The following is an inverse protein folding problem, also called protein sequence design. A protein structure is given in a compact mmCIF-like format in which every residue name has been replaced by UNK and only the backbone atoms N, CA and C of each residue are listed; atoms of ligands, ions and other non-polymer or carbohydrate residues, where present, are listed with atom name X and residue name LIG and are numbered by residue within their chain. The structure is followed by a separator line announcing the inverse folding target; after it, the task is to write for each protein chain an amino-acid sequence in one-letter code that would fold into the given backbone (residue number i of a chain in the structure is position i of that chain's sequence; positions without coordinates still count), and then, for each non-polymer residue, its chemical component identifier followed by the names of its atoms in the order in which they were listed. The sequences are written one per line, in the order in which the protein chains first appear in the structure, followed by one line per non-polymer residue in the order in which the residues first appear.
data_IF_964863923969
#
_entry.id   IF_964863923969
#
_cell.length_a   1.000
_cell.length_b   1.000
_cell.length_c   1.000
_cell.angle_alpha   90.00
_cell.angle_beta   90.00
_cell.angle_gamma   90.00
#
_symmetry.space_group_name_H-M   'P 1'
#
loop_
_entity.id
_entity.type
_entity.pdbx_description
1 polymer ?
#
# COMPACT_ATOMS: atom_id res chain seq x y z
N UNK A 1 -14.81 -35.41 21.43
CA UNK A 1 -14.58 -33.88 21.27
C UNK A 1 -13.35 -33.60 20.19
N UNK A 2 -13.59 -32.50 19.31
CA UNK A 2 -12.96 -32.09 18.35
C UNK A 2 -11.79 -31.45 18.95
N UNK A 3 -10.38 -31.85 18.73
CA UNK A 3 -9.03 -31.05 19.06
C UNK A 3 -9.45 -29.92 17.94
N UNK A 4 -9.57 -28.70 18.47
CA UNK A 4 -9.77 -27.45 17.98
C UNK A 4 -8.14 -27.08 18.60
N UNK A 5 -7.31 -27.51 17.18
CA UNK A 5 -5.92 -26.93 17.19
C UNK A 5 -5.82 -25.73 17.65
N UNK A 6 -4.85 -25.14 18.38
CA UNK A 6 -4.89 -23.76 18.80
C UNK A 6 -4.34 -22.64 17.08
N UNK A 7 -5.23 -22.17 16.73
CA UNK A 7 -4.49 -21.41 16.05
C UNK A 7 -4.05 -20.36 16.41
N UNK A 8 -3.20 -20.05 16.46
CA UNK A 8 -1.98 -18.77 16.37
C UNK A 8 -2.19 -17.70 16.04
N UNK A 9 -2.55 -16.22 16.72
CA UNK A 9 -2.80 -15.25 16.30
C UNK A 9 -2.15 -14.81 14.94
N UNK A 10 -0.79 -15.52 15.02
CA UNK A 10 -0.29 -15.43 13.48
C UNK A 10 -0.80 -16.08 12.17
N UNK A 11 -1.57 -17.58 13.08
CA UNK A 11 -1.95 -18.19 11.44
C UNK A 11 -2.98 -17.75 11.14
N UNK A 12 -3.70 -16.76 11.99
CA UNK A 12 -5.33 -16.10 11.61
C UNK A 12 -4.85 -14.71 10.97
N UNK A 13 -3.58 -14.22 11.02
CA UNK A 13 -3.28 -13.66 10.80
C UNK A 13 -2.69 -13.37 9.46
N UNK A 14 -2.10 -14.87 8.71
CA UNK A 14 -1.59 -15.28 7.59
C UNK A 14 -2.84 -15.53 6.73
N UNK A 15 -4.12 -16.06 7.58
CA UNK A 15 -5.73 -16.47 6.79
C UNK A 15 -6.36 -15.11 6.36
N UNK A 16 -6.15 -14.24 6.94
CA UNK A 16 -6.99 -12.80 6.77
C UNK A 16 -6.11 -11.69 6.18
N UNK A 17 -4.75 -12.10 6.36
CA UNK A 17 -4.42 -11.10 5.26
C UNK A 17 -4.19 -10.44 3.89
N UNK A 18 -5.41 -11.46 3.11
CA UNK A 18 -6.18 -10.49 1.83
C UNK A 18 -7.18 -10.39 2.15
N UNK A 19 -8.06 -10.03 3.73
CA UNK A 19 -9.31 -9.52 3.34
C UNK A 19 -8.90 -8.49 3.97
N UNK A 20 -10.39 -7.66 3.53
CA UNK A 20 -10.57 -6.78 4.40
C UNK A 20 -11.26 -6.34 5.43
N UNK A 21 -11.69 -7.05 6.12
CA UNK A 21 -12.68 -7.18 7.71
C UNK A 21 -11.63 -8.03 8.87
N UNK A 22 -10.09 -7.81 8.51
CA UNK A 22 -9.14 -8.16 9.42
C UNK A 22 -9.92 -7.62 10.70
N UNK A 23 -9.87 -6.03 11.26
CA UNK A 23 -10.47 -5.69 12.21
C UNK A 23 -11.62 -6.14 12.59
N UNK A 24 -12.72 -5.80 12.07
CA UNK A 24 -14.21 -6.56 12.67
C UNK A 24 -14.10 -8.27 13.08
N UNK A 25 -13.07 -8.70 12.33
CA UNK A 25 -13.48 -10.38 12.56
C UNK A 25 -11.73 -10.96 13.63
N UNK A 26 -10.98 -9.89 13.96
CA UNK A 26 -10.06 -9.99 15.01
C UNK A 26 -10.76 -9.30 16.34
N UNK A 27 -11.80 -8.57 16.07
CA UNK A 27 -12.43 -8.20 17.32
C UNK A 27 -13.67 -8.95 18.00
N UNK A 28 -14.14 -9.88 16.97
CA UNK A 28 -15.25 -10.60 17.22
C UNK A 28 -14.27 -12.44 17.68
N UNK A 29 -13.34 -12.53 16.99
CA UNK A 29 -12.47 -13.44 17.56
C UNK A 29 -12.25 -13.51 18.86
N UNK A 30 -12.10 -12.10 19.09
CA UNK A 30 -10.93 -11.85 20.65
C UNK A 30 -12.43 -11.52 21.46
N UNK A 31 -13.47 -11.78 20.98
CA UNK A 31 -14.53 -11.67 22.00
C UNK A 31 -15.25 -12.91 22.08
N UNK A 32 -15.28 -13.80 21.21
CA UNK A 32 -15.14 -15.32 21.16
C UNK A 32 -14.11 -16.23 21.84
N UNK A 33 -13.07 -15.95 21.91
CA UNK A 33 -11.97 -16.41 22.42
C UNK A 33 -11.67 -15.82 24.01
N UNK A 34 -11.98 -14.66 24.68
CA UNK A 34 -12.54 -14.41 25.89
C UNK A 34 -13.31 -14.80 26.19
N UNK A 35 -14.54 -15.19 25.56
CA UNK A 35 -15.95 -15.69 26.18
C UNK A 35 -15.26 -17.47 26.49
N UNK A 36 -14.49 -18.21 25.56
CA UNK A 36 -14.51 -19.98 25.86
C UNK A 36 -13.20 -19.64 26.51
N UNK A 37 -12.64 -19.05 27.66
CA UNK A 37 -11.62 -19.30 28.14
C UNK A 37 -10.06 -19.54 27.89
N UNK A 38 -9.94 -18.95 26.73
CA UNK A 38 -8.62 -18.70 25.98
C UNK A 38 -7.85 -17.61 26.32
N UNK A 39 -8.36 -17.16 27.80
CA UNK A 39 -7.78 -15.69 28.06
C UNK A 39 -6.14 -15.52 28.02
N UNK A 40 -5.59 -16.79 28.34
CA UNK A 40 -4.36 -17.24 28.19
C UNK A 40 -3.30 -16.39 27.29
N UNK A 41 -3.65 -17.68 26.63
CA UNK A 41 -3.25 -17.15 24.97
C UNK A 41 -3.43 -15.03 24.34
N UNK A 42 -4.62 -15.11 24.64
CA UNK A 42 -4.29 -13.39 24.34
C UNK A 42 -3.94 -12.61 25.79
N UNK A 43 -3.69 -12.71 26.67
CA UNK A 43 -2.76 -11.99 27.50
C UNK A 43 -1.31 -12.22 26.56
N UNK A 44 -0.51 -13.32 26.79
CA UNK A 44 0.68 -13.15 25.54
C UNK A 44 0.50 -12.71 24.31
N UNK A 45 -0.48 -12.37 23.57
CA UNK A 45 -0.20 -11.97 22.32
C UNK A 45 -0.86 -10.28 22.03
N UNK A 46 -1.58 -10.02 23.19
CA UNK A 46 -2.14 -8.64 24.10
C UNK A 46 -1.20 -7.24 23.50
N UNK A 47 -0.10 -7.11 23.90
CA UNK A 47 0.53 -6.62 23.49
C UNK A 47 1.12 -6.10 22.14
N UNK A 48 1.18 -6.87 21.08
CA UNK A 48 1.20 -7.40 19.64
C UNK A 48 -0.19 -6.67 19.27
N UNK A 49 -1.67 -7.32 19.68
CA UNK A 49 -2.46 -6.85 19.12
C UNK A 49 -3.04 -5.49 19.63
N UNK A 50 -2.36 -5.05 21.02
CA UNK A 50 -2.60 -3.60 20.94
C UNK A 50 -2.04 -2.74 20.34
N UNK A 51 -0.51 -2.83 19.98
CA UNK A 51 0.07 -1.85 19.36
C UNK A 51 -0.31 -1.95 17.66
N UNK A 52 -1.35 -3.41 17.36
CA UNK A 52 -1.46 -3.44 15.62
C UNK A 52 -2.69 -2.45 16.24
N UNK A 53 -3.75 -2.66 16.95
CA UNK A 53 -4.91 -1.68 17.18
C UNK A 53 -4.63 -0.23 17.32
N UNK A 54 -3.69 0.27 18.05
CA UNK A 54 -2.71 1.45 17.90
C UNK A 54 -2.36 1.81 16.37
N UNK A 55 -1.95 0.99 15.96
CA UNK A 55 -1.55 1.21 14.45
C UNK A 55 -1.77 1.59 13.56
N UNK A 56 -3.32 0.94 13.64
CA UNK A 56 -4.30 0.82 13.03
C UNK A 56 -5.23 2.13 13.19
N UNK A 57 -4.98 2.83 14.02
CA UNK A 57 -5.60 3.86 14.74
C UNK A 57 -5.09 5.45 14.12
N UNK A 58 -4.14 5.50 13.64
CA UNK A 58 -2.98 6.78 13.03
C UNK A 58 -3.04 6.56 11.72
N UNK A 59 -4.06 6.05 10.65
CA UNK A 59 -4.05 6.67 9.77
C UNK A 59 -5.21 7.43 9.70
N UNK A 60 -5.03 8.79 9.78
CA UNK A 60 -6.11 10.20 8.83
C UNK A 60 -5.63 9.79 7.77
N UNK A 61 -6.07 8.99 7.02
CA UNK A 61 -6.56 9.15 5.58
C UNK A 61 -7.12 10.38 5.66
N UNK A 62 -6.81 11.35 4.68
CA UNK A 62 -8.01 13.14 4.00
C UNK A 62 -9.20 12.66 3.75
N UNK A 63 -10.14 12.77 4.38
CA UNK A 63 -11.99 12.68 4.49
C UNK A 63 -12.28 13.11 3.18
N UNK A 64 -11.25 13.11 2.03
CA UNK A 64 -11.35 13.77 0.60
C UNK A 64 -11.19 12.76 -0.34
N UNK A 65 -12.05 13.14 -1.65
CA UNK A 65 -11.76 12.66 -3.34
C UNK A 65 -10.38 11.89 -3.16
N UNK A 66 -9.08 12.29 -3.04
CA UNK A 66 -8.18 11.75 -3.43
C UNK A 66 -7.75 10.50 -2.52
N UNK A 67 -8.03 11.20 -0.96
CA UNK A 67 -7.79 10.13 0.07
C UNK A 67 -8.34 8.69 -0.11
N UNK A 68 -10.04 9.01 -0.28
CA UNK A 68 -10.67 7.62 -0.57
C UNK A 68 -9.75 6.92 -2.16
N UNK A 69 -9.49 7.38 -2.73
CA UNK A 69 -9.36 7.13 -4.16
C UNK A 69 -8.21 6.45 -4.29
N UNK A 70 -6.93 7.17 -3.26
CA UNK A 70 -5.80 6.35 -3.08
C UNK A 70 -5.55 5.18 -1.85
N UNK A 71 -6.68 4.94 -1.17
CA UNK A 71 -7.26 4.25 -0.49
C UNK A 71 -7.97 2.88 -0.88
N UNK A 72 -8.45 3.54 -2.17
CA UNK A 72 -9.50 2.67 -3.18
C UNK A 72 -8.09 1.79 -3.66
N UNK A 73 -7.38 2.60 -4.45
CA UNK A 73 -6.30 1.44 -5.11
C UNK A 73 -5.81 0.67 -4.52
N UNK A 74 -4.57 1.12 -3.59
CA UNK A 74 -4.10 0.25 -2.82
C UNK A 74 -5.12 -0.90 -2.41
N UNK A 75 -6.54 -0.90 -1.87
CA UNK A 75 -6.83 -2.02 -1.64
C UNK A 75 -7.64 -2.85 -2.50
N UNK A 76 -7.33 -2.75 -3.73
CA UNK A 76 -7.19 -3.30 -4.92
C UNK A 76 -8.44 -3.14 -5.81
N UNK A 77 -8.96 -1.95 -6.04
CA UNK A 77 -10.12 -1.56 -6.69
C UNK A 77 -9.30 -1.24 -8.31
N UNK A 78 -10.00 -1.90 -9.42
CA UNK A 78 -9.38 -1.71 -10.52
C UNK A 78 -9.98 -0.11 -10.89
N UNK A 79 -10.94 0.47 -10.56
CA UNK A 79 -11.25 1.67 -11.13
C UNK A 79 -11.45 2.71 -10.17
N UNK A 80 -10.75 3.18 -9.06
CA UNK A 80 -11.11 3.68 -7.73
C UNK A 80 -11.29 4.67 -7.66
N UNK A 81 -11.99 5.75 -8.64
CA UNK A 81 -11.97 6.99 -8.29
C UNK A 81 -13.71 6.57 -8.95
N UNK A 82 -14.09 5.38 -8.79
CA UNK A 82 -15.66 4.70 -8.39
C UNK A 82 -15.93 4.55 -7.51
N UNK A 83 -15.01 4.23 -6.37
CA UNK A 83 -15.05 3.94 -4.81
C UNK A 83 -15.49 5.86 -4.55
N UNK A 84 -14.26 6.38 -5.10
CA UNK A 84 -14.69 8.09 -4.05
C UNK A 84 -15.60 8.31 -5.08
N UNK A 85 -16.50 8.38 -6.26
CA UNK A 85 -17.64 8.58 -6.77
C UNK A 85 -18.70 8.22 -5.38
N UNK A 86 -18.58 6.79 -5.04
CA UNK A 86 -19.64 6.04 -4.24
C UNK A 86 -19.60 7.53 -2.83
N UNK A 87 -18.50 7.29 -2.40
CA UNK A 87 -17.89 7.78 -1.23
C UNK A 87 -18.53 9.37 -1.11
N UNK A 88 -18.87 10.20 -2.18
CA UNK A 88 -18.84 11.35 -2.38
C UNK A 88 -20.61 11.61 -2.83
N UNK A 89 -21.11 10.60 -3.24
CA UNK A 89 -23.10 10.81 -3.39
C UNK A 89 -23.16 10.02 -1.64
N UNK A 90 -22.71 9.13 -1.21
CA UNK A 90 -23.50 8.30 -0.26
C UNK A 90 -23.25 8.90 0.73
N UNK A 91 -21.67 9.84 0.92
CA UNK A 91 -21.51 10.38 2.26
C UNK A 91 -21.59 11.97 2.38
N UNK A 92 -22.61 12.69 1.42
CA UNK A 92 -22.42 13.92 0.73
C UNK A 92 -21.02 14.49 0.66
N UNK A 93 -19.87 13.80 0.28
CA UNK A 93 -18.60 14.67 0.50
C UNK A 93 -18.23 14.12 1.59
N UNK A 94 -17.91 12.55 2.25
CA UNK A 94 -17.41 12.75 3.43
C UNK A 94 -18.24 13.91 5.13
N UNK A 95 -19.48 14.11 4.45
CA UNK A 95 -20.19 15.04 5.18
C UNK A 95 -21.29 14.67 6.28
N UNK A 96 -21.47 13.57 6.33
CA UNK A 96 -22.92 12.28 6.96
C UNK A 96 -21.91 10.95 6.49
N UNK A 97 -23.07 10.13 7.96
CA UNK A 97 -22.32 9.03 7.55
C UNK A 97 -23.80 7.81 8.16
N UNK A 98 -23.80 6.81 7.87
CA UNK A 98 -25.08 5.84 8.01
C UNK A 98 -24.82 5.26 9.73
N UNK A 99 -23.84 4.99 9.90
CA UNK A 99 -23.21 4.66 11.29
C UNK A 99 -21.74 4.88 11.43
N UNK A 100 -21.31 5.03 12.81
CA UNK A 100 -19.68 5.73 12.59
C UNK A 100 -18.87 4.95 11.68
N UNK A 101 -18.13 6.32 11.02
CA UNK A 101 -17.12 6.25 9.98
C UNK A 101 -17.96 4.93 8.95
N UNK A 102 -19.16 5.19 8.52
CA UNK A 102 -19.59 4.69 7.76
C UNK A 102 -20.26 5.52 6.44
N UNK A 103 -19.04 5.12 5.77
CA UNK A 103 -19.41 6.79 4.64
C UNK A 103 -19.96 6.09 3.68
N UNK A 104 -20.47 4.64 3.24
CA UNK A 104 -21.42 4.12 1.98
C UNK A 104 -22.22 3.41 2.02
N UNK A 105 -23.19 3.49 3.56
CA UNK A 105 -24.33 2.97 4.16
C UNK A 105 -24.28 1.47 3.68
N UNK A 106 -22.96 0.78 4.04
CA UNK A 106 -22.95 -0.53 4.28
C UNK A 106 -23.73 -1.24 5.45
N UNK A 107 -24.66 -1.89 4.76
CA UNK A 107 -25.22 -2.70 5.91
C UNK A 107 -24.73 -4.16 6.33
N UNK A 108 -25.47 -4.18 7.93
CA UNK A 108 -25.00 -5.11 8.71
C UNK A 108 -24.60 -4.87 10.09
N UNK A 109 -24.47 -5.53 10.89
CA UNK A 109 -24.37 -5.45 12.25
C UNK A 109 -23.74 -4.39 13.12
N UNK A 110 -24.62 -3.41 13.55
CA UNK A 110 -23.87 -2.45 14.35
C UNK A 110 -25.03 -0.96 14.71
N UNK A 111 -25.18 0.01 14.25
CA UNK A 111 -26.16 1.22 14.74
C UNK A 111 -27.33 0.79 13.38
N UNK A 112 -28.53 1.13 14.21
CA UNK A 112 -29.56 1.15 13.18
C UNK A 112 -29.70 2.98 12.91
N UNK A 113 -30.08 2.97 11.51
CA UNK A 113 -30.65 4.27 11.13
C UNK A 113 -31.98 4.46 10.21
N UNK A 114 -32.56 5.29 9.97
CA UNK A 114 -33.27 5.57 9.02
C UNK A 114 -32.61 5.49 7.25
N UNK A 115 -33.01 4.82 6.38
CA UNK A 115 -33.03 5.28 5.47
C UNK A 115 -33.79 5.12 4.29
N UNK A 116 -33.66 5.28 2.56
CA UNK A 116 -34.81 5.47 1.83
C UNK A 116 -34.18 4.56 0.74
N UNK A 117 -35.71 3.87 0.22
CA UNK A 117 -35.12 2.33 -0.62
C UNK A 117 -35.95 2.85 -1.80
N UNK A 118 -35.92 2.30 -2.68
CA UNK A 118 -36.56 2.70 -3.90
C UNK A 118 -37.23 1.22 -4.47
N UNK A 119 -38.78 1.41 -3.92
CA UNK A 119 -39.69 0.18 -4.16
C UNK A 119 -40.50 0.36 -5.00
N UNK A 120 -41.17 -0.29 -5.88
CA UNK A 120 -42.36 -0.75 -6.35
C UNK A 120 -42.43 0.86 -7.47
N UNK A 121 -41.49 2.00 -7.55
CA UNK A 121 -41.53 2.70 -8.06
C UNK A 121 -41.96 4.39 -7.17
N UNK A 122 -41.87 4.09 -5.67
CA UNK A 122 -41.79 4.79 -4.84
C UNK A 122 -40.13 4.49 -3.90
N UNK A 123 -40.49 5.87 -3.69
CA UNK A 123 -39.73 6.46 -2.10
C UNK A 123 -40.01 6.03 -0.93
N UNK A 124 -39.62 4.53 -0.27
CA UNK A 124 -40.03 4.01 1.46
C UNK A 124 -38.88 4.83 2.36
N UNK A 125 -39.16 5.06 3.23
CA UNK A 125 -38.59 5.17 4.23
C UNK A 125 -38.89 4.07 4.94
N UNK A 126 -37.45 3.63 5.39
CA UNK A 126 -37.04 2.26 6.04
C UNK A 126 -35.70 2.39 7.41
N UNK A 127 -35.95 1.52 8.44
CA UNK A 127 -35.12 1.46 9.62
C UNK A 127 -34.40 0.58 8.90
N UNK A 128 -32.80 0.31 8.93
CA UNK A 128 -31.83 -0.73 9.03
C UNK A 128 -30.88 -0.84 9.63
N UNK A 129 -29.93 -1.75 9.93
CA UNK A 129 -28.71 -1.74 10.69
C UNK A 129 -27.81 -1.69 9.94
N UNK A 130 -26.70 -0.67 9.73
CA UNK A 130 -25.43 -0.24 9.18
C UNK A 130 -24.06 -0.32 10.24
N UNK A 131 -22.98 -1.03 9.37
CA UNK A 131 -21.86 -1.76 10.29
C UNK A 131 -20.74 -0.60 10.66
N UNK A 132 -20.53 -0.20 11.84
CA UNK A 132 -19.77 0.21 12.10
C UNK A 132 -18.26 0.01 11.99
N UNK A 133 -17.65 1.53 11.63
CA UNK A 133 -15.86 1.00 11.44
C UNK A 133 -15.23 2.03 12.24
N UNK A 134 -14.38 1.19 12.72
CA UNK A 134 -13.42 2.54 13.12
C UNK A 134 -12.75 3.22 12.93
N UNK A 135 -12.91 3.40 11.38
CA UNK A 135 -11.95 4.84 10.67
C UNK A 135 -12.43 4.59 9.01
N UNK A 136 -12.43 6.07 8.58
CA UNK A 136 -12.73 5.95 7.01
C UNK A 136 -12.01 4.76 6.10
N UNK A 137 -10.02 4.42 6.40
CA UNK A 137 -9.75 3.28 5.38
C UNK A 137 -10.35 2.24 5.80
N UNK A 138 -10.92 1.76 7.06
CA UNK A 138 -11.51 0.34 7.05
C UNK A 138 -12.73 -0.01 6.01
N UNK A 139 -13.07 1.46 6.40
CA UNK A 139 -15.04 1.12 5.40
C UNK A 139 -14.74 1.00 4.26
N UNK A 140 -13.34 1.94 3.64
CA UNK A 140 -13.00 1.88 2.69
C UNK A 140 -12.45 0.23 1.70
N UNK A 141 -12.03 -0.22 2.95
CA UNK A 141 -11.12 -1.40 2.57
C UNK A 141 -12.65 -2.56 2.48
N UNK A 142 -13.08 -2.56 3.55
CA UNK A 142 -14.16 -3.20 3.25
C UNK A 142 -15.43 -3.69 2.19
N UNK A 143 -15.49 -2.02 1.74
CA UNK A 143 -16.49 -1.96 0.72
C UNK A 143 -15.58 -2.32 -0.88
N UNK A 144 -14.17 -1.87 -0.77
CA UNK A 144 -13.39 -3.05 -2.45
C UNK A 144 -13.76 -4.33 -1.94
N UNK A 145 -13.25 -5.24 -0.74
CA UNK A 145 -13.26 -6.41 -0.41
C UNK A 145 -14.85 -7.07 -0.55
N UNK A 146 -15.63 -6.37 -0.99
CA UNK A 146 -17.42 -7.33 -0.88
C UNK A 146 -17.86 -7.00 -2.11
N UNK A 147 -17.59 -5.79 -2.61
CA UNK A 147 -18.14 -5.23 -4.18
C UNK A 147 -17.14 -5.08 -5.21
N UNK A 148 -15.96 -4.79 -5.13
CA UNK A 148 -15.13 -4.84 -5.99
C UNK A 148 -14.39 -6.07 -6.40
N UNK A 149 -13.98 -6.35 -5.50
CA UNK A 149 -13.37 -8.30 -5.64
C UNK A 149 -14.14 -9.31 -5.85
N UNK A 150 -13.85 -10.43 -6.25
CA UNK A 150 -15.23 -11.63 -5.96
C UNK A 150 -14.89 -12.08 -4.15
N UNK A 151 -15.93 -12.22 -3.93
CA UNK A 151 -16.10 -12.34 -2.52
C UNK A 151 -17.60 -13.47 -2.19
N UNK A 152 -17.20 -14.76 -1.64
CA UNK A 152 -18.03 -15.88 -1.87
C UNK A 152 -18.53 -16.23 -3.12
N UNK A 153 -19.59 -16.12 -2.98
CA UNK A 153 -20.51 -16.24 -5.01
C UNK A 153 -20.55 -15.50 -5.53
N UNK A 154 -20.69 -13.57 -5.26
CA UNK A 154 -20.60 -12.77 -5.47
C UNK A 154 -19.37 -12.80 -6.48
N UNK A 155 -19.49 -12.17 -7.38
CA UNK A 155 -17.82 -11.60 -8.45
C UNK A 155 -18.23 -10.18 -8.57
N UNK A 156 -17.01 -9.76 -8.14
CA UNK A 156 -16.85 -7.85 -7.87
C UNK A 156 -16.56 -7.51 -8.96
N UNK A 157 -16.64 -6.43 -9.04
CA UNK A 157 -17.30 -5.14 -10.55
C UNK A 157 -15.84 -5.23 -11.02
N UNK A 158 -14.58 -5.35 -10.48
CA UNK A 158 -13.81 -5.43 -10.77
C UNK A 158 -13.41 -5.96 -12.53
N UNK A 159 -14.23 -7.02 -12.64
CA UNK A 159 -14.48 -7.69 -14.04
C UNK A 159 -14.81 -6.70 -14.93
N UNK A 160 -15.44 -5.36 -14.63
CA UNK A 160 -16.09 -4.71 -15.59
C UNK A 160 -14.61 -4.79 -16.51
N UNK A 161 -14.46 -3.80 -18.10
CA UNK A 161 -14.00 -3.62 -18.68
C UNK A 161 -13.50 -2.33 -18.63
N UNK A 162 -14.24 -1.56 -18.37
CA UNK A 162 -14.02 -0.31 -18.25
C UNK A 162 -14.93 0.80 -16.61
N UNK A 163 -14.74 1.74 -16.23
CA UNK A 163 -15.63 1.95 -15.20
C UNK A 163 -16.80 2.52 -15.33
N UNK A 164 -17.46 2.52 -16.27
CA UNK A 164 -18.73 3.02 -16.04
C UNK A 164 -19.45 1.81 -16.58
N UNK A 165 -18.83 0.86 -17.07
CA UNK A 165 -19.77 -0.88 -17.01
C UNK A 165 -19.65 -1.27 -14.99
N UNK A 166 -18.14 -0.58 -14.69
CA UNK A 166 -18.24 -0.96 -13.28
C UNK A 166 -19.69 -0.23 -12.44
N UNK A 167 -19.91 0.85 -12.65
CA UNK A 167 -20.77 1.73 -12.07
C UNK A 167 -22.30 0.50 -12.61
N UNK A 168 -22.75 0.40 -13.55
CA UNK A 168 -23.66 -0.50 -13.76
C UNK A 168 -23.68 -2.16 -13.01
N UNK A 169 -22.52 -2.21 -13.46
CA UNK A 169 -22.60 -3.64 -12.14
C UNK A 169 -23.03 -3.38 -10.89
N UNK A 170 -22.49 -2.44 -10.53
CA UNK A 170 -22.97 -2.26 -8.48
C UNK A 170 -24.62 -2.21 -9.03
N UNK A 171 -25.02 -1.49 -9.48
CA UNK A 171 -27.04 -1.44 -9.47
C UNK A 171 -27.32 -3.28 -9.86
N UNK A 172 -26.60 -3.66 -10.89
CA UNK A 172 -27.32 -5.00 -11.12
C UNK A 172 -26.47 -6.04 -10.02
N UNK A 173 -25.74 -5.77 -9.26
CA UNK A 173 -25.41 -6.92 -8.41
C UNK A 173 -26.08 -6.41 -7.20
N UNK A 174 -27.14 -5.48 -7.26
CA UNK A 174 -28.04 -4.68 -5.42
C UNK A 174 -27.41 -3.90 -4.95
N UNK A 175 -26.38 -3.35 -5.26
CA UNK A 175 -25.82 -2.15 -4.33
C UNK A 175 -26.91 -1.32 -3.89
N UNK A 176 -27.38 -0.36 -4.61
CA UNK A 176 -28.52 0.34 -4.86
C UNK A 176 -29.49 -0.22 -5.13
N UNK A 177 -30.71 0.33 -4.82
CA UNK A 177 -32.19 0.44 -5.54
C UNK A 177 -32.81 1.54 -6.54
N UNK A 178 -31.48 2.45 -6.57
CA UNK A 178 -32.14 3.97 -7.09
C UNK A 178 -31.80 3.37 -8.77
N UNK A 179 -32.70 3.31 -9.66
CA UNK A 179 -32.21 2.98 -11.44
C UNK A 179 -31.57 3.95 -11.74
N UNK A 180 -31.10 5.13 -11.19
CA UNK A 180 -30.20 6.39 -11.68
C UNK A 180 -28.81 6.57 -11.02
N UNK A 181 -28.65 5.88 -10.54
CA UNK A 181 -27.52 5.01 -9.20
C UNK A 181 -26.24 5.18 -10.34
N UNK A 182 -26.46 4.10 -10.95
CA UNK A 182 -24.57 4.32 -12.37
C UNK A 182 -24.28 5.74 -13.15
N UNK A 183 -25.88 6.22 -13.29
CA UNK A 183 -25.37 7.85 -13.79
C UNK A 183 -24.51 8.82 -12.88
N UNK A 184 -25.56 8.59 -11.89
CA UNK A 184 -25.22 9.97 -10.92
C UNK A 184 -23.24 9.62 -11.02
N UNK A 185 -22.78 8.41 -10.43
CA UNK A 185 -21.55 7.96 -10.02
C UNK A 185 -21.07 8.31 -11.48
N UNK A 186 -21.56 7.81 -12.75
CA UNK A 186 -20.27 7.78 -14.01
C UNK A 186 -20.22 9.28 -13.98
N UNK A 187 -21.59 10.33 -13.51
CA UNK A 187 -21.11 11.89 -13.84
C UNK A 187 -19.83 12.35 -12.92
N UNK A 188 -20.31 11.99 -11.79
CA UNK A 188 -18.95 12.08 -10.71
C UNK A 188 -17.78 12.24 -11.25
N UNK A 189 -17.57 11.06 -11.59
CA UNK A 189 -16.37 10.25 -11.97
C UNK A 189 -15.40 11.41 -13.51
N UNK A 190 -16.56 11.72 -14.06
CA UNK A 190 -16.33 12.79 -15.13
C UNK A 190 -16.16 14.16 -14.90
N UNK A 191 -17.03 14.64 -14.02
CA UNK A 191 -16.62 15.72 -13.03
C UNK A 191 -15.23 15.76 -12.58
N UNK A 192 -15.03 15.16 -11.86
CA UNK A 192 -14.17 14.78 -10.95
C UNK A 192 -12.50 14.32 -11.85
N UNK A 193 -12.84 13.79 -12.98
CA UNK A 193 -11.73 13.78 -13.86
C UNK A 193 -10.42 13.93 -14.06
N UNK A 194 -10.35 15.42 -13.58
CA UNK A 194 -9.25 16.27 -13.81
C UNK A 194 -8.50 16.12 -12.42
N UNK A 195 -8.74 15.67 -11.41
CA UNK A 195 -8.51 15.81 -10.23
C UNK A 195 -8.23 14.26 -9.86
N UNK A 196 -9.16 13.38 -10.52
CA UNK A 196 -8.48 11.70 -10.62
C UNK A 196 -7.04 11.81 -11.47
N UNK A 197 -7.30 12.42 -13.01
CA UNK A 197 -6.02 12.38 -13.00
C UNK A 197 -5.03 12.82 -12.85
N UNK A 198 -4.78 13.74 -11.85
CA UNK A 198 -3.83 14.54 -11.47
C UNK A 198 -2.92 13.51 -10.04
N UNK A 199 -3.51 12.14 -10.04
CA UNK A 199 -3.33 10.88 -9.61
C UNK A 199 -2.97 10.35 -10.20
N UNK A 200 -3.29 10.52 -11.48
CA UNK A 200 -3.04 9.33 -12.75
C UNK A 200 -2.00 9.83 -13.86
N UNK A 201 -1.93 11.54 -13.87
CA UNK A 201 -0.73 12.33 -14.36
C UNK A 201 0.09 11.67 -13.11
N UNK A 202 1.28 10.78 -13.48
CA UNK A 202 2.57 11.02 -12.75
C UNK A 202 2.66 12.65 -12.90
N UNK A 203 3.63 12.93 -11.54
CA UNK A 203 3.84 14.56 -12.10
C UNK A 203 4.89 14.24 -13.20
N UNK A 204 5.30 15.22 -13.99
CA UNK A 204 6.30 14.59 -15.01
C UNK A 204 7.66 14.42 -14.31
N UNK A 205 7.49 14.12 -13.45
CA UNK A 205 9.14 13.38 -12.79
C UNK A 205 8.62 12.09 -12.03
N UNK A 206 7.41 11.79 -12.33
CA UNK A 206 7.06 10.40 -12.16
C UNK A 206 7.76 8.85 -12.74
N UNK A 207 8.93 8.60 -12.24
CA UNK A 207 9.76 7.91 -13.14
C UNK A 207 9.57 6.56 -12.99
N UNK A 208 8.75 5.77 -12.80
CA UNK A 208 7.89 4.62 -13.09
C UNK A 208 8.32 3.56 -14.16
N UNK A 209 8.29 4.58 -15.48
CA UNK A 209 8.50 3.91 -17.03
C UNK A 209 10.11 3.93 -16.85
N UNK A 210 10.92 4.99 -16.86
CA UNK A 210 12.25 5.00 -17.12
C UNK A 210 13.24 4.66 -16.30
N UNK A 211 13.26 4.06 -15.45
CA UNK A 211 14.45 3.83 -14.39
C UNK A 211 14.02 2.11 -14.41
N UNK A 212 15.24 1.54 -15.08
CA UNK A 212 15.21 0.11 -14.97
C UNK A 212 15.27 -0.55 -13.78
N UNK A 213 14.54 -1.41 -13.53
CA UNK A 213 14.81 -2.31 -12.43
C UNK A 213 15.83 -3.63 -12.67
N UNK A 214 16.11 -3.66 -11.76
CA UNK A 214 17.45 -4.90 -11.92
C UNK A 214 17.39 -5.88 -10.38
N UNK A 215 17.43 -7.20 -10.74
CA UNK A 215 17.42 -7.98 -9.52
C UNK A 215 18.47 -8.77 -9.00
N UNK A 216 19.00 -8.01 -7.86
CA UNK A 216 19.98 -8.94 -7.48
C UNK A 216 19.89 -10.47 -7.88
N UNK A 217 18.89 -11.07 -7.52
CA UNK A 217 18.80 -12.67 -7.58
C UNK A 217 19.15 -13.29 -8.70
N UNK A 218 19.29 -12.38 -9.88
CA UNK A 218 20.03 -13.08 -11.50
C UNK A 218 21.57 -12.93 -11.10
N UNK A 219 22.08 -12.54 -10.52
CA UNK A 219 23.75 -12.17 -10.32
C UNK A 219 24.27 -12.82 -10.54
N UNK A 220 25.09 -12.71 -12.03
CA UNK A 220 25.76 -14.46 -12.68
C UNK A 220 27.12 -14.13 -11.58
N UNK A 221 27.64 -12.61 -10.70
CA UNK A 221 28.53 -12.91 -9.09
C UNK A 221 28.64 -13.73 -7.98
N UNK A 222 29.34 -14.44 -8.50
CA UNK A 222 29.44 -16.03 -6.93
C UNK A 222 29.19 -15.27 -5.97
N UNK A 223 28.21 -15.78 -5.39
CA UNK A 223 27.84 -15.45 -3.63
C UNK A 223 27.08 -13.85 -3.62
N UNK A 224 26.74 -13.19 -4.41
CA UNK A 224 26.41 -11.79 -4.35
C UNK A 224 24.85 -11.49 -4.18
N UNK A 225 24.15 -12.39 -5.40
CA UNK A 225 22.94 -12.63 -5.50
C UNK A 225 22.17 -12.28 -3.81
N UNK A 226 22.73 -12.58 -2.64
CA UNK A 226 21.92 -12.48 -1.39
C UNK A 226 22.47 -10.91 -0.79
N UNK A 227 23.46 -10.36 -0.97
CA UNK A 227 23.88 -9.05 -0.68
C UNK A 227 24.40 -8.15 -1.20
N UNK A 228 24.26 -7.94 -2.49
CA UNK A 228 24.30 -6.99 -3.13
C UNK A 228 23.11 -5.59 -3.70
N UNK A 229 22.11 -6.28 -2.95
CA UNK A 229 20.75 -5.27 -2.76
C UNK A 229 21.61 -3.26 -2.99
N UNK A 230 22.41 -2.93 -2.32
CA UNK A 230 22.91 -1.50 -2.31
C UNK A 230 23.39 -1.41 -3.66
N UNK A 231 24.22 -2.41 -4.43
CA UNK A 231 24.33 -1.97 -5.14
C UNK A 231 23.66 -2.16 -6.27
N UNK A 232 22.79 -3.19 -6.57
CA UNK A 232 21.11 -3.46 -7.44
C UNK A 232 20.92 -1.59 -7.60
N UNK A 233 20.23 -1.41 -6.49
CA UNK A 233 19.97 0.23 -6.31
C UNK A 233 20.49 0.96 -6.55
N UNK A 234 21.71 1.32 -6.22
CA UNK A 234 22.41 2.45 -6.99
C UNK A 234 23.05 2.35 -8.81
N UNK A 235 22.87 0.91 -9.08
CA UNK A 235 22.91 0.73 -10.59
C UNK A 235 21.63 1.27 -11.23
N UNK A 236 20.57 0.90 -10.57
CA UNK A 236 19.07 1.40 -11.48
C UNK A 236 19.33 3.33 -11.32
N UNK A 237 19.93 3.57 -10.29
CA UNK A 237 20.23 5.13 -10.07
C UNK A 237 20.97 5.55 -11.59
N UNK A 238 22.41 4.50 -11.67
CA UNK A 238 23.26 4.96 -12.31
C UNK A 238 22.85 5.22 -14.12
N UNK A 239 22.22 3.69 -14.20
CA UNK A 239 21.85 3.01 -15.76
C UNK A 239 20.69 4.51 -15.85
N UNK A 240 19.34 4.79 -14.74
CA UNK A 240 18.88 6.16 -15.29
C UNK A 240 18.98 7.62 -15.95
N UNK A 241 20.36 7.54 -14.86
CA UNK A 241 21.19 9.11 -14.79
C UNK A 241 22.05 8.85 -16.29
N UNK A 242 22.20 7.47 -16.59
CA UNK A 242 23.90 7.62 -17.13
C UNK A 242 23.32 5.93 -18.24
N UNK A 243 21.84 6.27 -19.12
CA UNK A 243 21.93 5.49 -20.04
C UNK A 243 22.32 4.63 -20.59
N UNK A 244 23.52 4.92 -21.20
CA UNK A 244 24.67 4.51 -22.01
C UNK A 244 26.07 4.08 -21.20
N UNK A 245 26.08 4.07 -20.00
CA UNK A 245 26.89 3.64 -19.46
C UNK A 245 26.83 2.35 -18.51
N UNK A 246 25.66 2.25 -18.65
CA UNK A 246 25.16 0.70 -17.85
C UNK A 246 23.92 -0.01 -18.62
N UNK A 247 23.97 -0.75 -19.33
CA UNK A 247 23.20 -1.80 -20.40
C UNK A 247 22.86 -3.35 -20.06
N UNK A 248 21.81 -3.70 -20.25
CA UNK A 248 21.79 -5.29 -20.16
C UNK A 248 20.27 -5.42 -19.10
N UNK A 249 20.28 -6.49 -18.96
CA UNK A 249 19.47 -7.01 -17.77
C UNK A 249 20.12 -7.19 -16.63
N UNK A 250 21.63 -7.38 -16.49
CA UNK A 250 22.13 -7.75 -15.58
C UNK A 250 23.42 -6.49 -15.57
N UNK A 251 22.82 -5.24 -15.59
CA UNK A 251 23.93 -4.06 -15.85
C UNK A 251 24.39 -3.79 -14.43
N UNK A 252 23.80 -4.18 -13.26
CA UNK A 252 24.12 -4.09 -11.92
C UNK A 252 25.22 -5.43 -11.56
N UNK A 253 25.36 -6.22 -12.10
CA UNK A 253 26.79 -6.85 -11.94
C UNK A 253 27.80 -6.10 -12.82
N UNK A 254 27.97 -5.27 -13.75
CA UNK A 254 28.47 -4.40 -14.08
C UNK A 254 29.29 -3.08 -13.21
N UNK A 255 27.66 -2.60 -12.74
CA UNK A 255 27.77 -1.66 -11.64
C UNK A 255 28.79 -2.32 -10.37
N UNK A 256 28.36 -3.43 -9.79
CA UNK A 256 29.27 -4.14 -8.91
C UNK A 256 30.27 -4.45 -9.18
N UNK A 257 30.99 -4.76 -10.23
CA UNK A 257 32.35 -5.12 -10.78
C UNK A 257 33.26 -3.63 -10.34
N UNK A 258 32.34 -2.75 -10.87
CA UNK A 258 33.17 -0.81 -10.09
C UNK A 258 33.26 -1.22 -8.65
N UNK A 259 31.99 -1.33 -8.06
CA UNK A 259 32.20 -0.66 -6.70
C UNK A 259 33.30 -1.63 -6.08
N UNK A 260 33.42 -2.95 -6.71
CA UNK A 260 34.75 -3.88 -6.04
C UNK A 260 36.30 -3.36 -6.14
N UNK A 261 36.29 -1.63 -7.04
CA UNK A 261 37.40 -1.33 -6.90
C UNK A 261 37.73 -0.73 -6.27
N UNK A 262 36.60 -0.32 -5.12
CA UNK A 262 36.75 0.35 -4.28
C UNK A 262 36.33 0.12 -2.95
N UNK A 263 35.68 -0.97 -2.70
CA UNK A 263 35.41 -1.99 -1.71
C UNK A 263 34.31 -2.70 -1.76
N UNK A 264 33.65 -3.25 -0.48
CA UNK A 264 32.72 -4.05 -0.57
C UNK A 264 31.45 -3.80 -1.36
N UNK A 265 30.22 -4.33 -1.67
CA UNK A 265 28.75 -4.35 -2.22
C UNK A 265 28.13 -3.43 -0.86
N UNK A 266 28.61 -3.75 0.34
CA UNK A 266 27.92 -2.65 1.08
C UNK A 266 28.43 -1.63 2.45
N UNK A 267 29.83 -1.60 1.33
CA UNK A 267 30.31 -0.16 1.76
C UNK A 267 29.16 1.11 1.01
N UNK A 268 29.53 2.00 1.44
CA UNK A 268 28.75 3.80 1.38
C UNK A 268 29.82 3.70 0.42
N UNK A 269 30.87 4.10 1.10
CA UNK A 269 31.91 5.06 0.14
C UNK A 269 32.25 4.35 -1.33
N UNK A 270 32.49 3.19 -1.43
CA UNK A 270 32.69 2.36 -2.20
C UNK A 270 31.31 2.57 -3.80
N UNK A 271 30.09 2.53 -2.99
CA UNK A 271 28.80 2.86 -3.82
C UNK A 271 28.58 4.43 -4.37
N UNK A 272 29.46 5.57 -3.40
CA UNK A 272 29.77 6.87 -3.83
C UNK A 272 31.14 6.88 -4.76
N UNK A 273 31.97 6.35 -4.94
CA UNK A 273 32.99 5.96 -5.38
C UNK A 273 32.76 5.64 -7.30
N UNK A 274 31.92 4.50 -7.06
CA UNK A 274 31.28 4.08 -8.28
C UNK A 274 30.22 4.54 -9.18
N UNK A 275 29.37 5.77 -8.02
CA UNK A 275 28.87 6.39 -8.92
C UNK A 275 29.28 7.49 -9.48
N UNK A 276 30.38 7.91 -8.54
CA UNK A 276 31.42 9.39 -9.41
C UNK A 276 32.14 8.76 -10.78
N UNK A 277 32.30 7.63 -10.40
CA UNK A 277 32.94 7.19 -11.74
C UNK A 277 32.04 6.90 -13.02
N UNK A 278 31.18 7.33 -13.17
CA UNK A 278 29.79 6.96 -13.81
C UNK A 278 29.42 8.61 -14.15
N UNK A 279 29.86 9.60 -13.22
CA UNK A 279 30.22 11.18 -13.62
C UNK A 279 28.13 11.58 -13.22
N UNK A 280 28.28 10.55 -11.48
CA UNK A 280 27.26 10.87 -10.78
C UNK A 280 27.59 11.17 -9.74
N UNK A 281 27.52 13.19 -9.07
CA UNK A 281 27.96 13.38 -7.66
C UNK A 281 26.83 12.94 -7.01
N UNK A 282 27.54 12.10 -6.19
CA UNK A 282 26.35 11.42 -4.90
C UNK A 282 26.63 11.43 -3.70
N UNK A 283 26.07 11.16 -2.47
CA UNK A 283 26.29 11.39 -1.21
C UNK A 283 25.51 10.60 -0.48
N UNK A 284 26.23 10.04 0.37
CA UNK A 284 25.37 8.82 1.55
C UNK A 284 24.49 10.24 2.60
N UNK A 285 23.23 10.35 3.23
CA UNK A 285 22.65 11.34 3.97
C UNK A 285 22.09 10.17 4.70
N UNK A 286 21.98 10.31 6.17
CA UNK A 286 21.35 9.26 7.15
C UNK A 286 20.68 10.40 8.33
N UNK A 287 19.81 11.41 7.21
CA UNK A 287 18.96 12.32 7.68
C UNK A 287 17.50 12.69 6.86
N UNK A 288 17.80 11.76 6.35
CA UNK A 288 16.35 11.65 5.17
C UNK A 288 14.91 11.92 5.72
N UNK A 289 14.19 12.22 5.22
CA UNK A 289 12.49 12.10 5.21
C UNK A 289 11.60 11.91 3.98
N UNK A 290 10.89 11.67 4.11
CA UNK A 290 9.83 12.21 2.73
C UNK A 290 9.97 12.70 2.14
N UNK A 291 10.04 13.95 2.59
CA UNK A 291 10.57 14.97 1.92
C UNK A 291 11.66 15.01 0.67
N UNK A 292 12.35 14.71 1.56
CA UNK A 292 13.80 14.77 0.97
C UNK A 292 13.70 13.60 -0.60
N UNK A 293 12.85 12.32 -0.15
CA UNK A 293 12.92 12.06 -1.19
C UNK A 293 11.61 12.23 -2.54
N UNK A 294 10.62 13.12 -2.11
CA UNK A 294 10.00 13.67 -2.92
C UNK A 294 10.45 15.16 -3.52
N UNK A 295 11.79 15.59 -3.01
CA UNK A 295 12.76 16.79 -3.59
C UNK A 295 13.27 16.09 -4.36
N UNK A 296 13.67 14.66 -4.50
CA UNK A 296 14.75 14.15 -5.30
C UNK A 296 13.79 13.65 -6.47
N UNK A 297 12.77 12.88 -6.11
CA UNK A 297 11.87 12.68 -7.30
C UNK A 297 11.58 13.01 -8.58
N UNK A 298 10.89 14.82 -7.42
CA UNK A 298 10.53 15.83 -8.33
C UNK A 298 11.46 16.81 -9.50
N UNK A 299 12.96 16.38 -9.01
CA UNK A 299 14.04 16.62 -9.81
C UNK A 299 14.15 15.49 -10.87
N UNK A 300 13.57 14.82 -11.17
CA UNK A 300 14.25 13.29 -12.04
C UNK A 300 14.70 12.41 -11.08
N UNK A 301 15.27 12.54 -10.00
CA UNK A 301 16.56 11.54 -9.83
C UNK A 301 15.64 10.30 -8.30
N UNK A 302 15.78 9.40 -8.95
CA UNK A 302 15.63 7.86 -8.32
C UNK A 302 16.64 8.24 -7.18
N UNK A 303 16.10 7.62 -5.94
CA UNK A 303 16.68 7.74 -4.33
C UNK A 303 16.94 6.13 -3.95
N UNK A 304 18.06 5.66 -4.30
CA UNK A 304 18.13 4.28 -3.16
C UNK A 304 18.25 4.89 -1.61
N UNK A 305 17.79 3.53 -1.18
CA UNK A 305 17.03 4.61 0.42
C UNK A 305 17.37 2.46 1.26
N UNK A 306 18.00 2.69 2.39
CA UNK A 306 18.27 1.77 3.42
C UNK A 306 17.21 1.64 4.05
N UNK A 307 16.84 0.15 4.55
CA UNK A 307 15.83 -0.01 5.24
C UNK A 307 16.26 -1.13 6.61
N UNK A 308 15.48 -1.78 7.49
CA UNK A 308 15.49 -2.72 8.19
C UNK A 308 13.85 -3.40 7.19
N UNK A 309 15.03 -4.62 7.20
CA UNK A 309 14.43 -5.73 6.43
C UNK A 309 13.44 -6.81 7.05
N UNK A 310 14.13 -7.15 8.18
CA UNK A 310 13.08 -7.71 9.52
C UNK A 310 11.89 -7.37 10.18
N UNK A 311 11.72 -8.68 11.42
CA UNK A 311 10.49 -8.06 11.91
C UNK A 311 9.21 -7.28 11.84
N UNK A 312 8.49 -6.75 12.72
CA UNK A 312 7.18 -6.33 12.26
C UNK A 312 7.87 -4.66 11.75
N UNK A 313 6.44 -4.00 11.43
CA UNK A 313 6.77 -2.33 11.19
C UNK A 313 6.81 -1.51 12.49
N UNK A 314 5.76 -1.91 13.37
CA UNK A 314 6.51 -1.51 14.92
C UNK A 314 7.51 -2.01 15.41
N UNK A 315 8.20 -3.11 15.02
CA UNK A 315 9.28 -3.64 15.66
C UNK A 315 10.50 -3.82 14.63
N UNK A 316 10.50 -2.98 13.68
CA UNK A 316 12.13 -3.32 12.62
C UNK A 316 13.20 -3.75 12.92
N UNK A 317 13.93 -4.75 12.47
CA UNK A 317 15.12 -5.61 13.37
C UNK A 317 15.89 -5.81 11.67
N UNK A 318 16.97 -6.49 12.00
CA UNK A 318 17.83 -7.55 11.12
C UNK A 318 18.67 -6.81 10.71
N UNK A 319 19.48 -7.25 9.31
CA UNK A 319 20.13 -6.50 8.76
C UNK A 319 19.84 -5.22 7.58
N UNK A 320 20.17 -4.13 7.11
CA UNK A 320 19.66 -3.29 6.51
C UNK A 320 19.74 -4.14 4.93
N UNK A 321 18.76 -3.92 4.10
CA UNK A 321 18.11 -3.97 2.64
C UNK A 321 18.15 -2.53 2.61
N UNK A 322 18.36 -2.42 0.38
CA UNK A 322 18.72 -1.37 0.49
C UNK A 322 17.11 -1.66 -1.24
N UNK A 323 17.12 -0.50 -1.95
CA UNK A 323 16.15 -0.56 -2.56
C UNK A 323 16.32 1.14 -3.49
N UNK A 324 15.66 0.86 -4.36
CA UNK A 324 15.34 2.17 -5.35
C UNK A 324 14.33 2.76 -4.95
N UNK A 325 13.77 4.05 -4.37
CA UNK A 325 12.50 4.64 -5.20
C UNK A 325 12.35 5.43 -6.27
N UNK A 326 11.60 5.25 -6.88
CA UNK A 326 11.12 5.63 -8.39
C UNK A 326 10.30 6.56 -8.73
N UNK A 327 9.38 6.92 -6.92
CA UNK A 327 7.91 7.76 -7.28
C UNK A 327 7.53 7.88 -6.20
N UNK A 328 6.61 8.50 -5.44
CA UNK A 328 5.54 8.36 -4.72
C UNK A 328 4.27 9.01 -4.69
N UNK A 329 3.23 7.95 -3.69
CA UNK A 329 2.23 9.03 -3.91
C UNK A 329 2.07 9.46 -2.43
N UNK A 330 0.94 10.02 -1.98
CA UNK A 330 0.61 10.86 -0.62
C UNK A 330 0.56 9.51 0.48
N UNK A 331 0.22 8.73 0.32
CA UNK A 331 0.26 7.63 1.24
C UNK A 331 1.70 6.79 1.19
N UNK A 332 2.35 6.24 -0.13
CA UNK A 332 3.16 5.22 -0.84
C UNK A 332 4.28 5.97 -1.30
N UNK A 333 5.64 4.89 -1.19
CA UNK A 333 6.33 5.37 -1.78
C UNK A 333 6.69 4.03 -3.13
N UNK A 334 6.84 4.42 -4.50
CA UNK A 334 6.90 3.59 -5.57
C UNK A 334 8.54 3.05 -5.77
N UNK A 335 8.65 1.82 -5.83
CA UNK A 335 10.31 1.19 -5.76
C UNK A 335 10.39 0.54 -6.26
N UNK A 336 11.32 0.22 -6.87
CA UNK A 336 12.22 -1.14 -7.43
C UNK A 336 12.91 -1.52 -5.97
N UNK A 337 12.61 -2.81 -5.97
CA UNK A 337 13.53 -3.70 -4.38
C UNK A 337 14.00 -5.09 -5.25
N UNK A 338 15.22 -4.86 -5.24
CA UNK A 338 16.00 -5.61 -5.84
C UNK A 338 15.62 -7.06 -5.68
N UNK A 339 15.82 -7.66 -4.30
CA UNK A 339 15.17 -8.70 -3.93
C UNK A 339 14.20 -9.45 -4.62
N UNK A 340 12.97 -8.68 -4.42
CA UNK A 340 11.67 -9.07 -4.91
C UNK A 340 10.87 -8.13 -3.87
N UNK A 341 9.40 -8.94 -3.83
CA UNK A 341 8.38 -7.95 -3.27
C UNK A 341 8.37 -8.24 -1.74
N UNK A 342 8.66 -6.91 -0.87
CA UNK A 342 8.22 -7.22 0.58
C UNK A 342 6.94 -6.79 1.31
N UNK A 343 6.60 -8.03 1.98
CA UNK A 343 5.55 -7.85 3.14
C UNK A 343 5.81 -6.64 4.10
N UNK A 344 6.36 -5.44 3.42
CA UNK A 344 6.52 -4.35 4.43
C UNK A 344 5.87 -4.29 6.16
N UNK A 345 5.00 -4.67 6.28
CA UNK A 345 4.30 -4.89 7.62
C UNK A 345 4.53 -5.41 8.49
N UNK A 346 5.55 -7.04 7.77
CA UNK A 346 5.81 -7.99 8.95
C UNK A 346 6.94 -8.53 8.50
N UNK A 347 7.94 -7.74 7.56
CA UNK A 347 9.22 -8.07 7.24
C UNK A 347 9.67 -9.19 6.37
N UNK A 348 8.63 -9.82 5.76
CA UNK A 348 9.55 -10.57 5.22
C UNK A 348 9.05 -10.64 3.44
N UNK A 349 9.98 -11.34 2.60
CA UNK A 349 9.79 -11.22 1.01
C UNK A 349 8.71 -12.37 0.50
N UNK A 350 7.96 -11.99 -0.31
CA UNK A 350 6.78 -12.79 -0.25
C UNK A 350 6.48 -13.44 -2.36
N UNK A 351 7.17 -12.32 -2.88
CA UNK A 351 7.95 -12.64 -4.27
C UNK A 351 9.22 -12.36 -4.64
N UNK A 352 9.50 -13.27 -6.10
CA UNK A 352 10.78 -12.44 -6.52
C UNK A 352 9.79 -11.01 -7.76
N UNK A 353 9.16 -10.53 -7.57
CA UNK A 353 8.93 -9.19 -8.43
C UNK A 353 8.87 -8.13 -7.49
N UNK A 354 10.13 -7.35 -7.74
CA UNK A 354 10.11 -6.62 -7.19
C UNK A 354 10.59 -5.06 -7.68
N UNK A 355 9.54 -5.35 -8.85
CA UNK A 355 9.57 -4.14 -9.89
C UNK A 355 8.34 -3.14 -9.14
N UNK A 356 8.05 -1.70 -9.27
CA UNK A 356 7.07 -1.12 -9.20
C UNK A 356 6.44 -1.22 -8.03
N UNK A 357 6.95 -1.65 -7.00
CA UNK A 357 6.06 -2.03 -5.19
C UNK A 357 5.90 -0.89 -4.94
N UNK A 358 4.34 -0.97 -4.66
CA UNK A 358 4.09 0.04 -3.66
C UNK A 358 4.45 0.11 -2.05
N UNK A 359 5.50 0.71 -1.16
CA UNK A 359 5.19 0.47 0.23
C UNK A 359 4.75 1.67 0.87
N UNK A 360 3.74 1.57 1.23
CA UNK A 360 2.87 2.53 2.57
C UNK A 360 3.87 3.34 3.38
N UNK A 361 4.12 4.35 3.10
CA UNK A 361 5.05 5.44 4.13
C UNK A 361 4.35 5.23 5.87
N UNK A 362 3.68 4.50 5.95
CA UNK A 362 2.83 4.14 7.52
C UNK A 362 3.98 3.26 7.95
N UNK A 363 3.98 2.12 7.15
CA UNK A 363 4.64 0.59 7.70
C UNK A 363 6.17 1.01 6.80
N UNK A 364 6.49 1.66 5.70
CA UNK A 364 7.60 1.72 5.36
C UNK A 364 8.52 2.65 6.19
N UNK A 365 8.06 3.71 6.50
CA UNK A 365 8.60 4.57 7.29
C UNK A 365 9.40 4.42 8.28
N UNK A 366 8.86 4.17 9.78
CA UNK A 366 9.81 3.40 11.32
C UNK A 366 10.74 1.91 10.60
N UNK A 367 10.66 1.22 9.05
CA UNK A 367 11.56 0.53 8.66
C UNK A 367 12.66 1.25 8.56
N UNK A 368 12.71 2.88 7.58
CA UNK A 368 13.47 3.79 7.27
C UNK A 368 14.34 4.59 8.10
N UNK A 369 12.52 5.19 9.06
CA UNK A 369 13.23 6.24 10.09
C UNK A 369 13.22 5.62 11.16
N UNK A 370 14.54 4.45 11.46
CA UNK A 370 14.51 3.45 13.05
C UNK A 370 14.32 4.73 14.05
N UNK A 371 15.46 5.49 13.67
CA UNK A 371 15.83 6.39 15.27
C UNK A 371 14.63 7.74 15.04
N UNK A 372 13.89 7.30 14.56
CA UNK A 372 12.76 8.36 14.21
C UNK A 372 12.63 9.47 12.73
N UNK A 373 11.74 10.69 13.12
CA UNK A 373 11.87 11.18 12.40
C UNK A 373 13.11 12.08 11.58
N UNK A 374 13.16 12.27 10.06
CA UNK A 374 14.80 12.37 9.80
C UNK A 374 16.25 11.87 10.22
N UNK A 375 15.56 10.04 10.05
CA UNK A 375 16.69 9.42 10.19
C UNK A 375 17.04 8.48 9.14
N UNK A 376 16.36 9.21 7.90
CA UNK A 376 16.21 7.81 6.59
C UNK A 376 17.35 7.76 6.31
N UNK A 377 18.10 6.87 5.47
CA UNK A 377 19.05 6.57 5.14
C UNK A 377 18.73 6.41 3.68
N UNK A 378 19.76 7.35 2.57
CA UNK A 378 19.63 7.85 1.27
C UNK A 378 20.88 8.07 0.52
N UNK A 379 20.92 7.65 -0.71
CA UNK A 379 21.77 8.15 -1.62
C UNK A 379 20.74 9.16 -2.27
N UNK A 380 22.27 10.29 -2.35
CA UNK A 380 21.33 11.41 -2.82
C UNK A 380 22.38 11.76 -4.32
N UNK A 381 21.68 12.00 -5.09
CA UNK A 381 22.55 12.90 -6.22
C UNK A 381 22.53 14.29 -6.05
N UNK A 382 23.33 14.90 -7.45
CA UNK A 382 23.10 16.32 -7.47
C UNK A 382 23.45 16.79 -9.14
#
# INVERSE_FOLDING_TARGET
MANTASITLQQLFRYYRSEPHQAAAINLLEQDLASNGYATAMRRDRPWFEAWSQAGKQTDIPNTWLGVLETARVAGAKYPELVAAQWALESNWGKHTAAPHNYFGLKGKGSTANTQEFVNGKWITITDSFINFPDIESCVIYLVGHWYKDYNQYQGVNRAINRNEAARLLVQEGYATDPTYADKLIALMEQQAPLSKKLDTPTDNNLLERVPYFSQRDSQVKGQANRMCFSSSCAMLAAYLKPNALRGANADDLYLAKVFQYGDTTDANAQIAALNFYGIKAKLIKNADFETIKKQIDRGIPVPCGFLHHGTAAQPSGSGHWLCVIGYTPAAVIVHDPFGEFDVPNGNYISSKGARQAYSKKNWGPRWMVEGPKTGWAIIAE
#
